data_IF_967486507269
#
_entry.id   IF_967486507269
#
_cell.length_a   1.000
_cell.length_b   1.000
_cell.length_c   1.000
_cell.angle_alpha   90.00
_cell.angle_beta   90.00
_cell.angle_gamma   90.00
#
_symmetry.space_group_name_H-M   'P 1'
#
loop_
_entity.id
_entity.type
_entity.pdbx_description
1 polymer ?
#
# COMPACT_ATOMS: atom_id res chain seq x y z
N UNK A 1 39.74 -13.30 -4.32
CA UNK A 1 37.95 -13.32 -4.87
C UNK A 1 36.98 -12.69 -3.43
N UNK A 2 37.13 -11.35 -3.09
CA UNK A 2 36.41 -10.68 -2.00
C UNK A 2 34.28 -10.77 -2.63
N UNK A 3 34.08 -11.76 -1.94
CA UNK A 3 32.17 -11.80 -2.65
C UNK A 3 31.89 -10.24 -1.62
N UNK A 4 31.54 -9.29 -2.08
CA UNK A 4 30.54 -8.10 -1.40
C UNK A 4 29.41 -8.52 -1.00
N UNK A 5 29.51 -8.85 0.23
CA UNK A 5 27.74 -8.70 0.21
C UNK A 5 26.94 -7.73 -0.47
N UNK A 6 25.75 -8.28 -0.73
CA UNK A 6 24.56 -7.08 -0.99
C UNK A 6 23.91 -6.89 -0.27
N UNK A 7 23.73 -6.03 0.91
CA UNK A 7 23.14 -5.87 2.01
C UNK A 7 22.79 -4.59 2.13
N UNK A 8 21.95 -3.54 1.74
CA UNK A 8 21.37 -2.25 1.86
C UNK A 8 20.27 -2.64 2.84
N UNK A 9 21.12 -2.09 4.34
CA UNK A 9 20.24 -2.52 5.29
C UNK A 9 18.65 -2.23 4.70
N UNK A 10 17.83 -2.60 5.01
CA UNK A 10 16.32 -2.38 4.69
C UNK A 10 15.80 -1.31 5.69
N UNK A 11 14.81 -0.55 5.13
CA UNK A 11 14.15 0.48 6.07
C UNK A 11 14.05 0.25 7.74
N UNK A 12 14.29 0.67 8.28
CA UNK A 12 14.03 0.42 9.71
C UNK A 12 12.26 0.40 10.15
N UNK A 13 11.64 -0.70 10.45
CA UNK A 13 10.27 -0.94 10.58
C UNK A 13 9.59 -0.04 11.55
N UNK A 14 10.10 0.93 12.90
CA UNK A 14 9.73 1.91 13.77
C UNK A 14 9.42 2.79 12.81
N UNK A 15 10.39 3.18 11.06
CA UNK A 15 9.82 4.49 10.53
C UNK A 15 8.65 4.43 10.18
N UNK A 16 8.39 3.00 9.15
CA UNK A 16 6.89 3.27 8.70
C UNK A 16 5.48 3.01 9.10
N UNK A 17 5.88 2.20 10.49
CA UNK A 17 4.69 2.01 11.67
C UNK A 17 3.71 3.77 11.73
N UNK A 18 4.73 4.73 11.88
CA UNK A 18 4.21 6.08 12.21
C UNK A 18 3.58 6.66 10.78
N UNK A 19 4.41 6.32 9.92
CA UNK A 19 4.08 6.72 8.76
C UNK A 19 2.69 6.73 7.60
N UNK A 20 2.22 5.31 8.16
CA UNK A 20 1.25 4.71 7.10
C UNK A 20 -0.20 5.84 8.33
N UNK A 21 0.13 6.03 9.47
CA UNK A 21 -1.03 6.76 10.12
C UNK A 21 -0.86 7.84 9.97
N UNK A 22 0.41 8.49 9.90
CA UNK A 22 0.35 10.23 9.21
C UNK A 22 -0.38 10.42 8.04
N UNK A 23 -0.09 9.60 6.76
CA UNK A 23 -0.60 9.52 5.79
C UNK A 23 -1.74 9.52 5.58
N UNK A 24 -2.73 8.73 6.50
CA UNK A 24 -4.26 7.89 6.64
C UNK A 24 -4.64 9.52 7.38
N UNK A 25 -4.12 9.71 7.97
CA UNK A 25 -4.25 11.66 8.94
C UNK A 25 -4.49 12.44 7.75
N UNK A 26 -3.42 12.86 6.72
CA UNK A 26 -3.54 13.31 5.60
C UNK A 26 -4.64 13.18 4.78
N UNK A 27 -4.51 11.99 4.23
CA UNK A 27 -5.72 11.27 3.32
C UNK A 27 -7.06 12.05 3.99
N UNK A 28 -7.61 11.64 5.18
CA UNK A 28 -8.80 12.24 5.81
C UNK A 28 -9.00 13.85 5.54
N UNK A 29 -7.90 14.51 6.49
CA UNK A 29 -7.86 15.84 6.01
C UNK A 29 -8.19 16.75 4.55
N UNK A 30 -7.70 15.88 3.71
CA UNK A 30 -7.44 16.28 1.96
C UNK A 30 -9.84 15.92 1.58
N UNK A 31 -9.66 14.73 2.19
CA UNK A 31 -11.36 14.02 1.96
C UNK A 31 -12.09 14.86 2.57
N UNK A 32 -11.99 15.87 3.79
CA UNK A 32 -12.80 16.62 3.90
C UNK A 32 -12.64 17.95 3.47
N UNK A 33 -11.56 18.16 2.64
CA UNK A 33 -11.59 19.49 2.29
C UNK A 33 -11.61 19.23 0.71
N UNK A 34 -12.78 18.10 0.05
CA UNK A 34 -13.14 17.67 -1.02
C UNK A 34 -11.66 17.61 -1.93
N UNK A 35 -10.84 17.49 -1.82
CA UNK A 35 -9.46 17.28 -2.13
C UNK A 35 -9.46 15.50 -2.78
N UNK A 36 -10.10 15.05 -3.58
CA UNK A 36 -10.37 13.58 -3.61
C UNK A 36 -9.61 12.90 -3.85
N UNK A 37 -8.78 13.41 -5.17
CA UNK A 37 -8.03 12.94 -5.75
C UNK A 37 -6.61 12.55 -4.74
N UNK A 38 -5.98 13.87 -4.35
CA UNK A 38 -4.89 13.89 -3.49
C UNK A 38 -5.24 13.07 -2.03
N UNK A 39 -6.43 13.03 -1.50
CA UNK A 39 -6.84 11.93 -0.02
C UNK A 39 -6.45 10.67 -0.89
N UNK A 40 -7.39 10.59 -2.35
CA UNK A 40 -7.06 8.85 -2.52
C UNK A 40 -5.70 7.97 -2.93
N UNK A 41 -4.85 9.40 -3.05
CA UNK A 41 -3.26 9.04 -3.35
C UNK A 41 -2.62 8.48 -2.26
N UNK A 42 -3.06 9.27 -1.53
CA UNK A 42 -2.18 9.75 0.30
C UNK A 42 -2.79 8.24 0.74
N UNK A 43 -4.37 7.80 0.88
CA UNK A 43 -5.07 6.68 1.37
C UNK A 43 -4.01 5.31 0.84
N UNK A 44 -3.83 5.43 -0.59
CA UNK A 44 -3.36 4.56 -0.75
C UNK A 44 -1.45 4.17 -0.68
N UNK A 45 -1.06 4.82 -0.45
CA UNK A 45 0.10 5.20 0.52
C UNK A 45 -0.03 4.91 1.84
N UNK A 46 -0.76 4.93 2.51
CA UNK A 46 -0.56 4.29 3.79
C UNK A 46 -1.13 3.17 3.94
N UNK A 47 -2.23 2.82 2.59
CA UNK A 47 -2.67 1.23 2.51
C UNK A 47 -1.21 0.09 2.14
N UNK A 48 -0.25 0.70 1.10
CA UNK A 48 0.70 -0.02 1.23
C UNK A 48 1.84 -0.01 1.84
N UNK A 49 1.88 1.10 2.77
CA UNK A 49 2.75 1.36 4.07
C UNK A 49 2.74 0.28 5.03
N UNK A 50 1.21 0.49 5.02
CA UNK A 50 0.58 -0.86 6.61
C UNK A 50 0.97 -1.82 5.99
N UNK A 51 0.82 -2.61 4.72
CA UNK A 51 0.68 -3.65 4.48
C UNK A 51 2.32 -4.42 4.19
N UNK A 52 3.25 -3.16 4.11
CA UNK A 52 4.67 -3.68 3.99
C UNK A 52 4.93 -4.24 5.39
N UNK A 53 4.63 -3.10 6.26
CA UNK A 53 5.29 -3.26 8.06
C UNK A 53 3.82 -4.38 8.70
N UNK A 54 3.02 -4.99 8.04
CA UNK A 54 2.27 -5.98 7.74
C UNK A 54 3.16 -7.51 7.61
N UNK A 55 3.63 -7.25 5.96
CA UNK A 55 4.60 -8.64 6.12
C UNK A 55 5.79 -8.83 6.58
N UNK A 56 6.34 -7.44 7.39
CA UNK A 56 7.53 -8.02 7.60
C UNK A 56 7.20 -8.63 9.42
N UNK A 57 5.90 -7.93 9.83
CA UNK A 57 5.84 -8.66 11.13
C UNK A 57 5.29 -10.51 11.13
N UNK A 58 4.84 -9.98 9.94
CA UNK A 58 4.23 -11.56 9.73
C UNK A 58 5.26 -12.57 9.92
N UNK A 59 6.03 -12.32 8.72
CA UNK A 59 7.17 -13.19 8.32
C UNK A 59 8.56 -12.93 10.03
N UNK A 60 8.48 -12.10 11.17
CA UNK A 60 9.21 -11.71 11.98
C UNK A 60 10.50 -11.27 10.96
N UNK A 61 10.46 -10.15 10.31
CA UNK A 61 11.35 -9.71 9.28
C UNK A 61 11.82 -8.59 10.54
N UNK A 62 13.05 -7.93 10.64
CA UNK A 62 13.79 -7.16 11.56
C UNK A 62 13.40 -5.81 10.68
N UNK A 63 13.51 -5.94 9.18
CA UNK A 63 13.86 -4.87 8.52
C UNK A 63 12.84 -5.50 6.42
N UNK A 64 12.83 -4.94 5.94
CA UNK A 64 11.68 -4.63 4.87
C UNK A 64 12.44 -5.41 3.76
N UNK A 65 12.05 -6.44 3.44
CA UNK A 65 12.95 -7.06 2.22
C UNK A 65 12.92 -6.24 1.00
N UNK A 66 14.03 -6.45 0.13
CA UNK A 66 14.01 -5.43 -1.18
C UNK A 66 12.99 -5.90 -2.04
N UNK A 67 12.46 -7.40 -2.05
CA UNK A 67 11.50 -7.82 -3.06
C UNK A 67 10.15 -7.18 -2.89
N UNK A 68 9.83 -6.96 -0.96
CA UNK A 68 8.50 -5.96 -0.54
C UNK A 68 8.81 -4.97 -1.09
N UNK A 69 9.62 -4.10 -1.97
CA UNK A 69 10.68 -2.64 -1.38
C UNK A 69 9.24 -2.21 -3.16
N UNK A 70 8.50 -2.61 -4.04
CA UNK A 70 7.06 -2.74 -4.41
C UNK A 70 6.04 -1.75 -4.20
N UNK A 71 5.77 -0.92 -4.92
CA UNK A 71 4.77 -0.14 -4.91
C UNK A 71 3.50 -0.70 -5.32
N UNK A 72 3.13 -2.36 -6.06
CA UNK A 72 1.80 -2.34 -6.23
C UNK A 72 1.34 -3.35 -4.96
N UNK A 73 0.03 -3.17 -4.46
CA UNK A 73 -0.81 -3.63 -3.75
C UNK A 73 -0.88 -5.39 -3.96
N UNK A 74 -1.19 -5.79 -5.20
CA UNK A 74 -1.09 -7.17 -5.36
C UNK A 74 -0.36 -8.30 -5.19
N UNK A 75 0.97 -7.62 -5.81
CA UNK A 75 2.40 -8.21 -5.55
C UNK A 75 2.62 -8.24 -4.14
N UNK A 76 2.39 -6.93 -3.22
CA UNK A 76 2.73 -7.27 -1.87
C UNK A 76 1.39 -8.30 -1.77
N UNK A 77 0.74 -8.63 -1.55
CA UNK A 77 -0.43 -9.86 -1.12
C UNK A 77 -0.04 -11.00 -1.48
N UNK A 78 0.75 -11.21 -3.03
CA UNK A 78 1.39 -12.35 -3.46
C UNK A 78 2.48 -12.70 -2.19
N UNK A 79 3.60 -11.53 -2.24
CA UNK A 79 4.61 -12.04 -1.62
C UNK A 79 4.42 -12.20 -0.23
N UNK A 80 3.52 -11.69 0.34
CA UNK A 80 2.76 -12.11 1.79
C UNK A 80 2.02 -13.62 2.05
N UNK A 81 2.07 -14.63 0.73
CA UNK A 81 1.25 -15.71 0.81
C UNK A 81 0.00 -15.53 1.51
N UNK A 82 -0.48 -14.29 1.36
CA UNK A 82 -2.12 -14.27 1.57
C UNK A 82 -2.71 -14.16 0.47
N UNK A 83 -2.22 -14.50 -0.92
CA UNK A 83 -3.03 -14.64 -1.97
C UNK A 83 -4.52 -15.61 -2.13
N UNK A 84 -3.97 -16.89 -1.83
CA UNK A 84 -4.77 -17.93 -1.63
C UNK A 84 -5.71 -17.19 -0.59
N UNK A 85 -5.77 -16.64 0.83
CA UNK A 85 -6.11 -17.21 2.01
C UNK A 85 -7.04 -15.78 1.42
N UNK A 86 -7.43 -14.64 0.71
CA UNK A 86 -8.01 -13.22 -0.22
C UNK A 86 -9.03 -14.31 -0.51
N UNK A 87 -8.24 -15.00 -1.47
CA UNK A 87 -8.86 -15.53 -2.86
C UNK A 87 -10.61 -16.22 -2.33
N UNK A 88 -10.07 -17.28 -0.98
CA UNK A 88 -11.08 -17.95 -0.24
C UNK A 88 -11.99 -17.27 0.07
N UNK A 89 -11.79 -15.89 0.06
CA UNK A 89 -13.12 -15.28 0.60
C UNK A 89 -13.98 -14.69 0.03
N UNK A 90 -14.07 -15.38 -1.45
CA UNK A 90 -15.70 -15.01 -2.06
C UNK A 90 -15.91 -13.76 -2.53
N UNK A 91 -17.03 -13.67 -2.05
CA UNK A 91 -17.97 -12.35 -2.18
C UNK A 91 -17.76 -11.57 -0.84
N UNK A 92 -17.23 -12.08 0.19
CA UNK A 92 -16.83 -11.13 1.21
C UNK A 92 -16.26 -10.07 0.82
N UNK A 93 -16.84 -8.82 1.70
CA UNK A 93 -16.81 -7.31 2.02
C UNK A 93 -15.49 -7.00 1.53
N UNK A 94 -14.23 -7.59 2.12
CA UNK A 94 -12.96 -7.19 2.23
C UNK A 94 -12.33 -7.84 0.86
N UNK A 95 -12.74 -8.85 0.14
CA UNK A 95 -12.67 -9.70 -1.30
C UNK A 95 -12.78 -8.57 -1.96
N UNK A 96 -14.17 -7.58 -2.25
CA UNK A 96 -14.43 -6.72 -3.18
C UNK A 96 -13.89 -5.43 -3.03
N UNK A 97 -13.47 -5.36 -1.69
CA UNK A 97 -12.99 -3.61 -1.75
C UNK A 97 -11.83 -4.07 -2.07
N UNK A 98 -11.05 -5.11 -1.88
CA UNK A 98 -9.54 -4.99 -2.28
C UNK A 98 -9.21 -5.36 -3.66
N UNK A 99 -10.49 -6.11 -4.05
CA UNK A 99 -10.38 -6.06 -6.19
C UNK A 99 -10.51 -5.05 -6.35
N UNK A 100 -11.38 -3.88 -5.97
CA UNK A 100 -11.86 -2.94 -6.57
C UNK A 100 -11.11 -1.81 -6.24
N UNK A 101 -9.69 -1.63 -5.04
CA UNK A 101 -8.43 -0.75 -4.85
C UNK A 101 -7.94 -1.36 -5.44
N UNK A 102 -6.91 -2.51 -5.64
CA UNK A 102 -5.74 -3.21 -6.69
C UNK A 102 -6.80 -3.00 -7.94
N UNK A 103 -7.68 -2.73 -8.55
CA UNK A 103 -7.58 -1.95 -9.85
C UNK A 103 -7.79 -0.81 -10.17
N UNK A 104 -8.33 0.03 -9.44
CA UNK A 104 -8.03 1.04 -9.03
C UNK A 104 -6.57 1.74 -8.74
N UNK A 105 -5.62 1.41 -8.08
CA UNK A 105 -4.02 1.81 -7.53
C UNK A 105 -3.47 1.26 -9.00
N UNK A 106 -3.76 0.24 -9.56
CA UNK A 106 -2.95 -0.24 -10.99
C UNK A 106 -2.89 0.78 -12.17
N UNK A 107 -4.14 1.44 -12.56
CA UNK A 107 -5.02 1.78 -13.60
C UNK A 107 -4.87 3.40 -13.01
N UNK A 108 -4.70 4.17 -11.76
CA UNK A 108 -5.13 5.31 -11.81
C UNK A 108 -4.43 6.25 -11.06
N UNK A 109 -3.05 5.37 -10.15
CA UNK A 109 -2.00 5.68 -9.30
C UNK A 109 -1.51 7.12 -9.85
N UNK A 110 -1.45 7.03 -11.05
CA UNK A 110 -0.67 8.64 -11.62
C UNK A 110 -1.88 9.39 -11.41
N UNK A 111 -2.95 9.22 -12.23
CA UNK A 111 -3.73 10.51 -12.32
C UNK A 111 -4.79 10.99 -11.28
N UNK A 112 -4.70 10.32 -9.81
CA UNK A 112 -4.47 10.74 -8.55
C UNK A 112 -3.05 11.75 -8.12
N UNK A 113 -2.03 11.19 -8.19
CA UNK A 113 -0.85 11.85 -8.16
C UNK A 113 -0.90 13.47 -8.96
N UNK A 114 -1.63 13.31 -10.25
CA UNK A 114 -1.24 14.74 -11.11
C UNK A 114 -2.19 15.60 -10.89
N UNK A 115 -3.15 14.90 -10.50
CA UNK A 115 -4.59 15.58 -10.69
C UNK A 115 -5.53 15.58 -9.40
N UNK A 116 -4.97 16.42 -8.48
CA UNK A 116 -5.38 16.45 -6.97
C UNK A 116 -7.17 16.72 -6.93
N UNK A 117 -7.60 17.29 -8.00
CA UNK A 117 -8.80 18.21 -8.39
C UNK A 117 -9.85 17.01 -8.71
N UNK A 118 -9.25 15.76 -9.38
CA UNK A 118 -10.46 14.81 -9.94
C UNK A 118 -11.28 14.20 -8.82
N UNK A 119 -12.19 14.91 -9.06
CA UNK A 119 -13.67 14.59 -8.75
C UNK A 119 -13.97 13.48 -9.45
N UNK A 120 -13.56 12.05 -9.39
CA UNK A 120 -13.86 10.66 -9.49
C UNK A 120 -14.83 10.27 -8.60
N UNK A 121 -16.08 11.20 -8.46
CA UNK A 121 -17.39 10.90 -7.66
C UNK A 121 -18.29 10.67 -8.72
N UNK A 122 -18.75 9.42 -8.85
CA UNK A 122 -19.43 9.22 -10.06
C UNK A 122 -19.29 8.92 -11.14
N UNK A 123 -18.97 7.42 -11.81
CA UNK A 123 -19.26 6.27 -12.60
C UNK A 123 -19.95 5.34 -12.54
#
# INVERSE_FOLDING_TARGET
MAGGSFTKPGTSLADPQGAYQDRLEEANKLFGLDYYGAAMAQAFYALEIYLKVRICKHLDLSDLPTACQIHDLNELIVLSGLKTRLDNLGTHPVKINWDALAAEQKDHINDFRYHPNSNRSQS
#
